data_IF_406793012567
#
_entry.id   IF_406793012567
#
_cell.length_a   1.000
_cell.length_b   1.000
_cell.length_c   1.000
_cell.angle_alpha   90.00
_cell.angle_beta   90.00
_cell.angle_gamma   90.00
#
_symmetry.space_group_name_H-M   'P 1'
#
loop_
_entity.id
_entity.type
_entity.pdbx_description
1 polymer ?
#
# COMPACT_ATOMS: atom_id res chain seq x y z
N UNK A 1 -9.45 11.56 -10.97
CA UNK A 1 -10.66 12.60 -10.70
C UNK A 1 -11.56 12.57 -11.91
N UNK A 2 -10.46 12.88 -12.97
CA UNK A 2 -11.18 12.96 -14.01
C UNK A 2 -12.54 12.03 -14.67
N UNK A 3 -11.91 10.38 -14.81
CA UNK A 3 -12.53 9.18 -14.29
C UNK A 3 -13.91 9.62 -13.78
N UNK A 4 -13.78 9.61 -12.24
CA UNK A 4 -15.24 9.71 -11.62
C UNK A 4 -15.78 10.72 -12.07
N UNK A 5 -15.19 12.15 -12.13
CA UNK A 5 -15.99 12.74 -13.04
C UNK A 5 -16.85 12.46 -14.16
N UNK A 6 -16.17 12.15 -15.16
CA UNK A 6 -17.03 11.60 -16.50
C UNK A 6 -17.99 10.67 -15.95
N UNK A 7 -18.14 9.59 -15.13
CA UNK A 7 -18.76 8.61 -14.45
C UNK A 7 -19.94 9.27 -13.98
N UNK A 8 -19.73 10.19 -13.14
CA UNK A 8 -21.03 11.58 -12.01
C UNK A 8 -21.78 12.31 -13.64
N UNK A 9 -20.95 12.90 -14.43
CA UNK A 9 -21.85 13.46 -15.49
C UNK A 9 -23.06 12.51 -16.09
N UNK A 10 -22.36 11.21 -16.47
CA UNK A 10 -22.99 9.96 -17.00
C UNK A 10 -24.18 9.86 -16.56
N UNK A 11 -24.36 9.14 -15.25
CA UNK A 11 -25.40 9.55 -13.84
C UNK A 11 -26.13 10.57 -14.05
N UNK A 12 -25.81 12.03 -14.40
CA UNK A 12 -26.74 12.64 -14.13
C UNK A 12 -27.44 13.01 -15.41
N UNK A 13 -26.84 13.24 -16.19
CA UNK A 13 -27.66 12.72 -17.66
C UNK A 13 -28.98 11.38 -18.02
N UNK A 14 -28.96 10.37 -17.35
CA UNK A 14 -29.90 9.51 -16.40
C UNK A 14 -30.68 9.77 -15.68
N UNK A 15 -31.21 11.19 -14.89
CA UNK A 15 -32.23 11.66 -14.42
C UNK A 15 -33.30 12.08 -15.70
N UNK A 16 -34.43 11.49 -15.43
CA UNK A 16 -35.64 11.83 -16.39
C UNK A 16 -35.87 13.62 -16.71
N UNK A 17 -35.75 13.69 -17.91
CA UNK A 17 -36.33 15.19 -18.25
C UNK A 17 -37.53 15.23 -17.95
N UNK A 18 -38.32 15.57 -17.30
CA UNK A 18 -39.41 15.91 -17.23
C UNK A 18 -40.23 16.28 -18.10
N UNK A 19 -40.96 15.47 -19.02
CA UNK A 19 -42.07 15.44 -19.61
C UNK A 19 -42.09 16.93 -21.28
N UNK A 20 -41.06 16.15 -21.60
CA UNK A 20 -40.80 17.00 -23.21
C UNK A 20 -41.13 15.19 -24.38
N UNK A 21 -42.26 15.06 -24.93
CA UNK A 21 -42.52 13.87 -25.77
C UNK A 21 -41.47 13.93 -26.69
N UNK A 22 -40.15 13.38 -26.47
CA UNK A 22 -39.47 12.73 -28.15
C UNK A 22 -38.90 11.61 -27.56
N UNK A 23 -39.86 10.28 -27.81
CA UNK A 23 -38.57 8.98 -28.02
C UNK A 23 -37.65 9.04 -29.06
N UNK A 24 -36.67 9.64 -28.60
CA UNK A 24 -35.73 9.14 -28.44
C UNK A 24 -34.45 7.39 -28.43
N UNK A 25 -34.52 6.92 -29.61
CA UNK A 25 -34.38 5.83 -29.39
C UNK A 25 -33.25 5.56 -28.39
N UNK A 26 -32.98 5.41 -27.06
CA UNK A 26 -31.75 4.79 -26.42
C UNK A 26 -30.96 4.21 -27.17
N UNK A 27 -29.91 4.72 -28.01
CA UNK A 27 -28.69 3.54 -27.86
C UNK A 27 -28.11 2.72 -26.91
N UNK A 28 -28.35 1.50 -27.77
CA UNK A 28 -28.20 0.75 -26.39
C UNK A 28 -26.49 -0.07 -26.67
N UNK A 29 -26.05 0.77 -27.29
CA UNK A 29 -24.44 0.74 -27.27
C UNK A 29 -23.83 1.77 -26.44
N UNK A 30 -24.15 2.69 -25.81
CA UNK A 30 -23.67 3.92 -25.28
C UNK A 30 -23.41 4.40 -23.58
N UNK A 31 -23.43 2.89 -23.24
CA UNK A 31 -23.17 2.79 -21.92
C UNK A 31 -21.29 2.41 -21.67
N UNK A 32 -20.77 4.09 -21.71
CA UNK A 32 -19.68 4.31 -21.77
C UNK A 32 -19.18 3.30 -20.08
N UNK A 33 -18.84 2.00 -21.06
CA UNK A 33 -18.05 1.20 -19.98
C UNK A 33 -16.30 1.99 -19.32
N UNK A 34 -16.75 2.41 -18.36
CA UNK A 34 -15.43 2.79 -17.89
C UNK A 34 -14.45 1.80 -17.01
N UNK A 35 -12.84 2.25 -17.06
CA UNK A 35 -11.84 0.86 -16.54
C UNK A 35 -12.41 0.90 -15.44
N UNK A 36 -11.74 -0.03 -14.74
CA UNK A 36 -11.69 -0.24 -13.33
C UNK A 36 -10.63 -0.13 -12.55
N UNK A 37 -11.03 0.43 -11.68
CA UNK A 37 -9.53 1.27 -11.15
C UNK A 37 -8.82 0.35 -10.31
N UNK A 38 -7.41 0.41 -10.22
CA UNK A 38 -6.49 -0.53 -9.02
C UNK A 38 -5.66 0.22 -8.35
N UNK A 39 -5.31 0.42 -7.32
CA UNK A 39 -5.40 1.35 -6.55
C UNK A 39 -4.00 0.24 -5.77
N UNK A 40 -2.76 0.41 -6.52
CA UNK A 40 -1.71 -0.03 -6.71
C UNK A 40 -0.40 0.69 -5.12
N UNK A 41 0.53 -0.20 -4.92
CA UNK A 41 1.19 0.25 -3.96
C UNK A 41 1.52 -0.35 -2.74
N UNK A 42 2.37 0.40 -1.84
CA UNK A 42 2.57 -0.40 -0.26
C UNK A 42 1.82 -0.51 0.85
N UNK A 43 1.29 -1.38 1.50
CA UNK A 43 0.39 -1.53 3.11
C UNK A 43 0.51 -0.55 3.74
N UNK A 44 -0.35 0.01 3.95
CA UNK A 44 -0.81 1.60 5.27
C UNK A 44 -0.69 2.46 4.06
N UNK A 45 -0.49 2.92 2.97
CA UNK A 45 -0.95 4.29 2.47
C UNK A 45 -2.29 4.63 1.78
N UNK A 46 -3.00 3.76 2.55
CA UNK A 46 -4.14 4.87 2.45
C UNK A 46 -5.42 4.26 1.26
N UNK A 47 -5.03 2.89 0.68
CA UNK A 47 -6.13 2.82 -0.57
C UNK A 47 -7.42 2.31 -0.07
N UNK A 48 -7.68 1.72 0.87
CA UNK A 48 -8.92 1.37 1.44
C UNK A 48 -9.55 2.84 1.55
N UNK A 49 -9.09 3.73 2.47
CA UNK A 49 -9.27 5.14 2.82
C UNK A 49 -9.94 5.70 1.75
N UNK A 50 -9.20 5.31 0.51
CA UNK A 50 -9.83 6.95 -0.55
C UNK A 50 -11.16 5.96 -1.45
N UNK A 51 -10.96 4.69 -1.34
CA UNK A 51 -11.95 3.79 -1.92
C UNK A 51 -13.32 4.48 -1.43
N UNK A 52 -13.39 4.36 0.66
CA UNK A 52 -14.66 4.82 1.24
C UNK A 52 -14.90 6.23 1.00
N UNK A 53 -13.58 7.02 0.73
CA UNK A 53 -14.15 8.78 0.63
C UNK A 53 -14.57 8.60 -0.91
N UNK A 54 -14.27 8.17 -2.08
CA UNK A 54 -14.66 7.89 -2.80
C UNK A 54 -16.36 7.76 -3.08
N UNK A 55 -16.56 6.54 -2.70
CA UNK A 55 -17.85 6.02 -2.25
C UNK A 55 -18.75 6.86 -1.80
N UNK A 56 -18.36 8.24 -0.27
CA UNK A 56 -18.97 8.91 0.25
C UNK A 56 -19.45 9.99 -0.49
N UNK A 57 -18.14 10.47 -1.88
CA UNK A 57 -18.51 11.75 -2.05
C UNK A 57 -19.35 11.82 -3.53
N UNK A 58 -19.29 10.15 -3.93
CA UNK A 58 -20.29 9.58 -5.06
C UNK A 58 -22.25 9.46 -4.43
N UNK A 59 -22.02 9.38 -2.94
CA UNK A 59 -22.93 9.27 -2.44
C UNK A 59 -23.28 7.81 -2.41
N UNK A 60 -22.72 6.83 -2.70
CA UNK A 60 -22.84 5.68 -3.06
C UNK A 60 -22.96 4.44 -1.58
N UNK A 61 -23.24 3.80 -1.77
CA UNK A 61 -22.74 2.63 -0.25
C UNK A 61 -21.79 1.81 -0.93
N UNK A 62 -20.98 1.44 0.27
CA UNK A 62 -19.27 0.85 0.03
C UNK A 62 -19.55 -0.53 0.67
N UNK A 63 -18.73 -1.19 -0.03
CA UNK A 63 -18.79 -2.95 0.45
C UNK A 63 -17.12 -3.53 -0.07
N UNK A 64 -16.62 -3.66 0.68
CA UNK A 64 -15.31 -4.25 0.93
C UNK A 64 -15.38 -5.89 0.83
N UNK A 65 -14.50 -6.42 -0.42
CA UNK A 65 -14.61 -7.80 -0.15
C UNK A 65 -12.91 -8.21 0.19
N UNK A 66 -12.05 -9.18 0.30
CA UNK A 66 -10.66 -9.39 0.53
C UNK A 66 -11.20 -10.64 -0.41
N UNK A 67 -10.03 -10.00 -1.26
CA UNK A 67 -9.88 -11.70 -1.93
C UNK A 67 -8.61 -12.44 -1.77
N UNK A 68 -7.38 -11.64 -0.87
CA UNK A 68 -6.86 -12.56 0.12
C UNK A 68 -7.13 -13.82 0.46
N UNK A 69 -6.73 -14.98 -0.18
CA UNK A 69 -7.02 -16.23 0.31
C UNK A 69 -7.94 -16.71 -0.39
N UNK A 70 -9.02 -16.17 -1.29
CA UNK A 70 -9.63 -16.99 -2.09
C UNK A 70 -8.88 -18.02 -3.47
N UNK A 71 -9.21 -19.12 -3.16
CA UNK A 71 -8.32 -20.66 -3.96
C UNK A 71 -9.19 -21.12 -4.85
N UNK A 72 -10.76 -20.96 -4.62
CA UNK A 72 -11.97 -21.25 -5.39
C UNK A 72 -12.95 -20.37 -6.16
N UNK A 73 -12.84 -21.07 -7.59
CA UNK A 73 -13.96 -20.25 -8.36
C UNK A 73 -14.72 -19.92 -7.56
N UNK A 74 -16.11 -20.91 -6.65
CA UNK A 74 -16.40 -21.03 -6.01
C UNK A 74 -16.62 -19.73 -4.88
N UNK A 75 -15.57 -19.47 -4.50
CA UNK A 75 -15.68 -18.37 -3.66
C UNK A 75 -16.23 -16.80 -4.22
N UNK A 76 -15.70 -16.90 -5.34
CA UNK A 76 -16.55 -15.65 -6.29
C UNK A 76 -18.05 -16.11 -6.66
N UNK A 77 -18.26 -17.32 -7.76
CA UNK A 77 -19.16 -17.64 -8.17
C UNK A 77 -20.34 -18.27 -7.29
N UNK A 78 -20.23 -18.80 -6.44
CA UNK A 78 -20.76 -19.56 -5.13
C UNK A 78 -20.80 -20.88 -5.50
N UNK A 79 -21.42 -21.91 -4.74
CA UNK A 79 -21.57 -22.75 -4.72
C UNK A 79 -23.02 -23.41 -5.44
N UNK A 80 -23.20 -24.72 -5.82
CA UNK A 80 -24.38 -25.39 -6.70
C UNK A 80 -25.29 -25.55 -5.06
N UNK A 81 -26.08 -25.17 -5.44
CA UNK A 81 -27.12 -25.28 -4.46
C UNK A 81 -27.42 -27.04 -4.05
N UNK A 82 -27.15 -27.87 -4.83
CA UNK A 82 -26.66 -29.96 -4.82
C UNK A 82 -26.11 -29.69 -3.75
N UNK A 83 -24.87 -28.97 -3.47
CA UNK A 83 -24.06 -29.48 -2.15
C UNK A 83 -24.72 -28.68 -0.70
N UNK A 84 -23.73 -30.02 0.42
CA UNK A 84 -24.60 -29.28 1.25
C UNK A 84 -23.26 -28.61 1.66
N UNK A 85 -23.77 -27.39 2.49
CA UNK A 85 -23.53 -26.13 3.04
C UNK A 85 -23.51 -25.09 1.41
N UNK A 86 -23.89 -25.10 0.81
CA UNK A 86 -23.68 -24.41 -0.52
C UNK A 86 -24.39 -23.12 0.18
N UNK A 87 -23.45 -21.47 -0.37
CA UNK A 87 -24.10 -20.23 -0.65
C UNK A 87 -23.68 -19.49 -1.46
N UNK A 88 -24.05 -18.29 -1.80
CA UNK A 88 -23.79 -17.60 -3.10
C UNK A 88 -22.26 -17.13 -2.61
N UNK A 89 -21.75 -16.64 -3.95
CA UNK A 89 -20.53 -15.71 -4.03
C UNK A 89 -20.39 -15.25 -3.43
N UNK A 90 -18.99 -14.73 -2.91
CA UNK A 90 -18.87 -13.10 -2.60
C UNK A 90 -19.51 -12.10 -2.83
N UNK A 91 -19.25 -12.14 -4.26
CA UNK A 91 -20.62 -10.82 -5.20
C UNK A 91 -21.67 -10.70 -4.65
N UNK A 92 -22.16 -11.73 -5.03
CA UNK A 92 -23.87 -11.38 -4.40
C UNK A 92 -24.04 -11.60 -2.74
N UNK A 93 -23.52 -12.27 -1.78
CA UNK A 93 -23.10 -11.47 -0.68
C UNK A 93 -23.05 -10.05 -0.25
N UNK A 94 -21.93 -9.52 -1.08
CA UNK A 94 -21.85 -8.10 -0.98
C UNK A 94 -22.85 -7.39 -1.61
N UNK A 95 -23.68 -7.68 -2.48
CA UNK A 95 -24.79 -7.03 -2.84
C UNK A 95 -25.73 -7.15 -1.73
N UNK A 96 -26.30 -8.18 -1.71
CA UNK A 96 -26.58 -8.68 -0.52
C UNK A 96 -27.04 -7.27 0.82
N UNK A 97 -25.79 -7.81 1.35
CA UNK A 97 -25.40 -6.97 2.03
C UNK A 97 -25.59 -5.19 2.35
N UNK A 98 -25.15 -5.00 1.36
CA UNK A 98 -26.00 -3.23 0.30
C UNK A 98 -26.93 -3.08 0.51
N UNK A 99 -27.64 -4.03 -0.21
CA UNK A 99 -28.83 -3.22 -0.42
C UNK A 99 -29.56 -2.41 -1.93
N UNK A 100 -28.11 -2.19 -2.66
CA UNK A 100 -28.57 -1.46 -4.12
C UNK A 100 -27.82 -2.06 -4.91
N UNK A 101 -27.90 -1.41 -6.23
CA UNK A 101 -27.83 -1.72 -7.06
C UNK A 101 -26.48 -1.03 -8.01
N UNK A 102 -26.18 0.22 -7.14
CA UNK A 102 -24.64 0.91 -7.66
C UNK A 102 -23.88 1.33 -6.63
N UNK A 103 -23.73 0.47 -5.53
CA UNK A 103 -22.56 0.52 -4.74
C UNK A 103 -21.17 0.32 -5.30
N UNK A 104 -19.61 1.31 -4.43
CA UNK A 104 -18.58 0.93 -4.68
C UNK A 104 -18.10 -0.56 -4.22
N UNK A 105 -17.56 -1.13 -4.87
CA UNK A 105 -17.02 -2.48 -4.69
C UNK A 105 -16.10 -2.34 -4.54
N UNK A 106 -14.84 -2.33 -3.37
CA UNK A 106 -13.56 -2.79 -2.98
C UNK A 106 -13.68 -4.23 -2.97
N UNK A 107 -12.59 -4.39 -4.49
CA UNK A 107 -12.14 -6.30 -4.14
C UNK A 107 -9.94 -5.81 -3.63
N UNK A 108 -10.48 -6.18 -2.03
CA UNK A 108 -9.31 -5.97 -1.87
C UNK A 108 -8.21 -7.43 -1.66
N UNK A 109 -6.81 -6.62 -1.98
CA UNK A 109 -5.52 -7.77 -1.96
C UNK A 109 -5.97 -8.64 -3.48
N UNK A 110 -6.23 -8.39 -4.22
CA UNK A 110 -6.51 -9.17 -6.08
C UNK A 110 -4.76 -9.18 -5.80
N UNK A 111 -3.75 -8.82 -5.65
CA UNK A 111 -2.44 -9.84 -5.75
C UNK A 111 -1.92 -11.03 -5.11
N UNK A 112 -2.73 -11.33 -4.24
CA UNK A 112 -3.20 -12.39 -3.35
C UNK A 112 -4.09 -13.80 -3.66
N UNK A 113 -4.58 -13.49 -4.98
CA UNK A 113 -5.80 -14.51 -5.50
C UNK A 113 -4.46 -15.71 -5.66
N UNK A 114 -5.15 -17.09 -5.27
CA UNK A 114 -4.17 -18.18 -5.47
C UNK A 114 -4.99 -18.94 -6.71
N UNK A 115 -3.37 -19.24 -7.28
CA UNK A 115 -3.96 -20.45 -8.35
C UNK A 115 -4.42 -21.73 -7.66
N UNK A 116 -5.68 -22.21 -7.81
CA UNK A 116 -5.40 -24.11 -7.40
C UNK A 116 -6.22 -24.57 -8.46
N UNK A 117 -5.86 -25.76 -8.11
CA UNK A 117 -6.39 -27.09 -9.66
C UNK A 117 -8.23 -27.23 -9.53
N UNK A 118 -8.72 -26.60 -8.31
CA UNK A 118 -10.42 -26.73 -8.55
C UNK A 118 -10.88 -25.42 -9.39
N UNK A 119 -10.23 -24.85 -9.47
CA UNK A 119 -10.56 -23.43 -10.27
C UNK A 119 -9.95 -22.23 -10.17
N UNK A 120 -9.82 -21.62 -11.17
CA UNK A 120 -9.50 -20.55 -11.24
C UNK A 120 -10.16 -19.07 -11.15
N UNK A 121 -10.13 -18.19 -9.78
CA UNK A 121 -10.67 -17.52 -9.27
C UNK A 121 -10.66 -15.84 -10.24
N UNK A 122 -9.43 -15.83 -10.68
CA UNK A 122 -9.14 -15.05 -11.63
C UNK A 122 -9.70 -14.75 -13.25
N UNK A 123 -10.14 -16.01 -13.16
CA UNK A 123 -10.81 -16.18 -14.60
C UNK A 123 -12.67 -15.50 -14.55
N UNK A 124 -13.15 -16.31 -13.08
CA UNK A 124 -14.50 -16.02 -12.33
C UNK A 124 -14.21 -14.18 -12.35
N UNK A 125 -13.68 -13.69 -12.23
CA UNK A 125 -13.31 -12.05 -11.52
C UNK A 125 -13.33 -11.45 -12.67
N UNK A 126 -12.97 -12.33 -14.20
CA UNK A 126 -12.72 -11.13 -14.95
C UNK A 126 -14.11 -11.15 -15.88
N UNK A 127 -15.30 -12.43 -15.83
CA UNK A 127 -16.67 -11.99 -15.79
C UNK A 127 -17.58 -11.19 -15.12
N UNK A 128 -16.72 -10.74 -13.52
CA UNK A 128 -17.33 -9.73 -12.85
C UNK A 128 -17.00 -8.20 -12.81
N UNK A 129 -15.91 -8.28 -13.57
CA UNK A 129 -15.36 -6.99 -13.90
C UNK A 129 -15.37 -6.40 -15.55
N UNK A 130 -15.54 -7.55 -16.29
CA UNK A 130 -15.59 -7.32 -17.70
C UNK A 130 -17.29 -6.46 -17.78
N UNK A 131 -16.89 -5.06 -18.58
CA UNK A 131 -18.02 -4.44 -18.50
C UNK A 131 -18.66 -5.39 -19.84
N UNK A 132 -18.40 -6.19 -20.75
CA UNK A 132 -19.17 -7.15 -21.95
C UNK A 132 -19.94 -7.51 -21.38
N UNK A 133 -19.59 -8.83 -19.86
CA UNK A 133 -20.28 -9.65 -19.44
C UNK A 133 -20.94 -9.72 -18.27
N UNK A 134 -20.43 -8.36 -17.41
CA UNK A 134 -21.43 -8.39 -15.92
C UNK A 134 -22.49 -7.83 -15.82
N UNK A 135 -23.32 -7.45 -16.95
CA UNK A 135 -24.99 -7.23 -17.13
C UNK A 135 -25.72 -8.43 -16.87
N UNK A 136 -24.84 -9.88 -17.17
CA UNK A 136 -25.55 -11.16 -17.20
C UNK A 136 -24.68 -12.27 -16.14
N UNK A 137 -24.08 -11.76 -15.06
CA UNK A 137 -23.38 -12.26 -14.53
C UNK A 137 -23.73 -13.50 -13.41
N UNK A 138 -23.24 -14.56 -13.53
CA UNK A 138 -24.29 -15.87 -12.99
C UNK A 138 -23.66 -16.64 -11.83
N UNK A 139 -24.08 -16.24 -10.95
CA UNK A 139 -23.81 -17.05 -9.65
C UNK A 139 -24.75 -18.36 -9.74
N UNK A 140 -23.82 -19.53 -9.09
CA UNK A 140 -24.09 -20.65 -8.90
C UNK A 140 -24.94 -21.18 -8.45
N UNK A 141 -25.43 -20.21 -6.90
CA UNK A 141 -26.04 -20.97 -6.19
C UNK A 141 -27.50 -20.02 -6.42
N UNK A 142 -27.20 -18.90 -7.02
CA UNK A 142 -28.62 -18.06 -7.72
C UNK A 142 -29.23 -18.98 -8.92
N UNK A 143 -28.10 -19.36 -9.95
CA UNK A 143 -28.61 -20.04 -10.90
C UNK A 143 -29.63 -19.17 -11.73
N UNK A 144 -29.44 -17.97 -12.03
CA UNK A 144 -30.08 -16.76 -12.86
C UNK A 144 -29.18 -15.29 -12.56
N UNK A 145 -29.51 -14.76 -14.09
CA UNK A 145 -28.46 -14.03 -14.38
C UNK A 145 -28.41 -12.64 -13.56
N UNK A 146 -27.57 -11.88 -13.00
CA UNK A 146 -27.53 -10.83 -12.02
C UNK A 146 -26.87 -9.70 -12.94
N UNK A 147 -27.51 -8.53 -12.80
CA UNK A 147 -26.77 -7.09 -13.00
C UNK A 147 -26.28 -6.46 -12.46
N UNK A 148 -24.65 -6.20 -12.96
CA UNK A 148 -23.39 -6.03 -12.02
C UNK A 148 -22.96 -4.42 -12.91
N UNK A 149 -23.64 -3.95 -13.85
CA UNK A 149 -22.81 -2.71 -14.15
C UNK A 149 -23.32 -1.90 -14.13
N UNK A 150 -23.87 -1.27 -12.60
CA UNK A 150 -23.93 0.12 -12.29
C UNK A 150 -22.63 -0.14 -11.36
N UNK A 151 -22.51 -1.08 -10.89
CA UNK A 151 -21.52 -0.97 -9.36
C UNK A 151 -19.92 -0.49 -10.25
N UNK A 152 -19.59 0.39 -9.37
CA UNK A 152 -18.04 1.04 -9.51
C UNK A 152 -16.99 -0.33 -8.96
N UNK A 153 -16.50 -0.72 -9.65
CA UNK A 153 -15.35 -1.60 -8.82
C UNK A 153 -14.13 -0.93 -8.94
N UNK A 154 -13.65 -1.19 -7.79
CA UNK A 154 -12.48 -0.65 -7.21
C UNK A 154 -11.37 -1.32 -6.73
N UNK A 155 -10.27 -1.88 -7.34
CA UNK A 155 -9.16 -3.09 -6.65
C UNK A 155 -7.99 -2.11 -6.22
N UNK A 156 -7.57 -3.19 -5.03
CA UNK A 156 -6.01 -2.59 -4.29
C UNK A 156 -5.09 -4.01 -4.31
N UNK A 157 -3.80 -3.61 -4.56
CA UNK A 157 -2.80 -4.62 -4.81
C UNK A 157 -1.58 -4.24 -4.15
N UNK A 158 -0.58 -5.13 -3.72
CA UNK A 158 0.54 -4.41 -3.08
C UNK A 158 1.71 -4.71 -4.25
N UNK A 159 1.79 -5.96 -4.74
CA UNK A 159 2.95 -5.59 -6.17
C UNK A 159 2.18 -6.43 -7.41
N UNK A 160 2.37 -5.43 -8.29
CA UNK A 160 1.52 -5.48 -9.93
C UNK A 160 1.90 -7.59 -10.68
N UNK A 161 3.27 -7.58 -9.72
CA UNK A 161 3.78 -8.58 -10.61
C UNK A 161 2.61 -10.23 -10.13
N UNK A 162 2.42 -10.10 -9.03
CA UNK A 162 1.46 -10.93 -8.64
C UNK A 162 -0.11 -11.25 -9.43
N UNK A 163 -0.40 -10.04 -9.80
CA UNK A 163 -1.72 -10.20 -10.66
C UNK A 163 -2.00 -10.52 -11.80
N UNK A 164 -2.35 -11.44 -12.30
CA UNK A 164 -2.87 -12.30 -13.87
C UNK A 164 -2.92 -11.17 -14.75
N UNK A 165 -2.01 -11.50 -16.06
CA UNK A 165 -2.39 -10.73 -17.18
C UNK A 165 -3.31 -9.75 -17.56
N UNK A 166 -4.67 -11.23 -18.02
CA UNK A 166 -5.76 -10.81 -18.19
C UNK A 166 -6.36 -10.00 -17.32
N UNK A 167 -6.47 -9.69 -16.03
CA UNK A 167 -7.13 -8.81 -15.05
C UNK A 167 -6.28 -7.69 -15.25
N UNK A 168 -4.98 -7.63 -15.00
CA UNK A 168 -4.06 -6.24 -15.31
C UNK A 168 -4.49 -5.69 -16.56
N UNK A 169 -4.80 -6.05 -17.79
CA UNK A 169 -4.89 -5.92 -18.80
C UNK A 169 -6.27 -4.85 -18.93
N UNK A 170 -7.72 -4.72 -18.30
CA UNK A 170 -8.59 -4.11 -17.73
C UNK A 170 -8.64 -3.22 -16.54
N UNK A 171 -7.46 -3.18 -16.24
CA UNK A 171 -7.54 -2.49 -14.83
C UNK A 171 -6.86 -0.70 -15.29
N UNK A 172 -7.05 0.38 -14.92
CA UNK A 172 -6.53 1.30 -15.00
C UNK A 172 -5.78 1.50 -13.68
N UNK A 173 -4.15 2.03 -13.41
CA UNK A 173 -3.60 1.58 -12.38
C UNK A 173 -3.21 3.20 -11.85
N UNK A 174 -3.80 3.31 -10.72
CA UNK A 174 -3.26 4.23 -9.95
C UNK A 174 -2.22 3.97 -8.44
N UNK A 175 -1.12 4.70 -9.19
CA UNK A 175 0.18 4.05 -7.80
C UNK A 175 -0.30 4.92 -6.97
N UNK A 176 0.28 4.43 -5.33
CA UNK A 176 0.04 4.89 -4.31
C UNK A 176 1.39 4.94 -3.61
N UNK A 177 2.43 5.79 -3.64
CA UNK A 177 3.75 5.88 -3.26
C UNK A 177 3.75 5.63 -1.76
N UNK A 178 4.86 5.44 -0.91
CA UNK A 178 5.02 5.45 0.45
C UNK A 178 4.87 6.99 0.71
N UNK A 179 4.79 7.44 1.71
CA UNK A 179 4.98 8.91 2.47
C UNK A 179 6.35 9.46 2.83
N UNK A 180 6.08 10.37 2.75
CA UNK A 180 7.94 11.47 3.60
C UNK A 180 7.54 11.36 5.16
N UNK A 181 8.57 11.44 5.78
CA UNK A 181 8.19 12.52 7.50
C UNK A 181 7.52 12.97 7.38
N UNK A 182 7.40 14.17 6.83
CA UNK A 182 6.68 15.52 6.67
C UNK A 182 5.15 14.88 6.71
N UNK A 183 4.67 13.92 5.79
CA UNK A 183 3.37 13.74 5.26
C UNK A 183 2.92 12.60 6.55
N UNK A 184 3.67 11.83 6.72
CA UNK A 184 3.41 10.89 7.76
C UNK A 184 2.90 11.63 9.07
N UNK A 185 3.56 12.92 9.60
CA UNK A 185 3.53 13.91 10.43
C UNK A 185 2.39 14.32 10.58
N UNK A 186 1.81 14.83 8.94
CA UNK A 186 0.66 15.28 8.76
C UNK A 186 -0.50 14.79 9.17
N UNK A 187 -0.31 13.55 8.36
CA UNK A 187 -1.44 12.21 8.51
C UNK A 187 -1.60 12.07 10.16
N UNK A 188 -0.66 11.82 10.85
CA UNK A 188 -0.74 11.54 11.90
C UNK A 188 -1.79 12.67 12.73
N UNK A 189 -1.34 13.60 12.82
CA UNK A 189 -2.11 14.96 13.86
C UNK A 189 -3.53 14.45 13.08
N UNK A 190 -3.59 14.70 11.56
CA UNK A 190 -5.31 14.79 11.29
C UNK A 190 -5.97 13.73 11.46
N UNK A 191 -5.15 12.66 11.17
CA UNK A 191 -6.23 11.32 11.06
C UNK A 191 -5.78 10.29 12.21
N UNK A 192 -4.67 10.06 12.55
CA UNK A 192 -4.31 8.75 13.56
C UNK A 192 -4.59 9.15 14.96
N UNK A 193 -4.06 10.14 15.11
CA UNK A 193 -4.18 10.72 16.65
C UNK A 193 -5.07 10.66 17.31
N UNK A 194 -6.37 11.55 16.29
CA UNK A 194 -7.87 11.76 16.76
C UNK A 194 -9.04 10.57 16.70
N UNK A 195 -8.32 9.62 15.61
CA UNK A 195 -8.53 8.48 15.47
C UNK A 195 -8.86 7.20 16.82
N UNK A 196 -7.11 7.37 17.60
CA UNK A 196 -6.83 6.29 18.06
C UNK A 196 -6.99 7.13 19.91
N UNK A 197 -7.26 7.78 20.00
CA UNK A 197 -8.08 9.21 21.01
C UNK A 197 -9.50 8.51 21.32
N UNK A 198 -10.45 8.34 20.34
CA UNK A 198 -11.61 7.83 19.92
C UNK A 198 -11.78 6.28 20.03
N UNK A 199 -11.16 5.56 19.96
CA UNK A 199 -10.95 4.17 20.18
C UNK A 199 -10.48 3.57 21.44
N UNK A 200 -9.87 4.59 21.79
CA UNK A 200 -9.60 4.13 23.55
C UNK A 200 -10.18 4.92 24.67
N UNK A 201 -11.56 5.81 24.20
CA UNK A 201 -12.14 6.22 25.02
C UNK A 201 -11.54 7.41 25.71
N UNK A 202 -10.65 7.98 24.95
CA UNK A 202 -9.82 9.28 25.26
C UNK A 202 -10.50 10.57 24.60
N UNK A 203 -10.27 12.11 24.99
CA UNK A 203 -10.66 12.72 24.78
C UNK A 203 -9.01 14.02 24.35
N UNK A 204 -8.69 14.74 23.89
CA UNK A 204 -7.97 15.66 23.68
C UNK A 204 -7.27 16.80 24.46
N UNK A 205 -8.41 16.64 25.61
CA UNK A 205 -8.22 17.05 27.29
C UNK A 205 -8.00 16.02 28.30
N UNK A 206 -7.35 14.64 27.92
CA UNK A 206 -7.17 13.99 28.31
C UNK A 206 -5.81 13.57 28.09
N UNK A 207 -5.52 13.48 26.82
CA UNK A 207 -4.18 12.86 26.35
C UNK A 207 -3.10 14.16 25.05
N UNK A 208 -2.52 14.99 25.27
CA UNK A 208 -1.67 15.57 24.34
C UNK A 208 -0.42 14.76 23.86
N UNK A 209 -0.22 14.35 22.17
CA UNK A 209 0.97 13.82 21.87
C UNK A 209 1.61 15.28 21.55
N UNK A 210 2.68 15.43 21.62
CA UNK A 210 3.66 16.77 20.78
C UNK A 210 4.14 16.22 19.37
N UNK A 211 4.60 17.08 18.77
CA UNK A 211 4.79 17.54 17.14
C UNK A 211 5.99 16.61 17.04
N UNK A 212 6.86 16.81 18.18
CA UNK A 212 8.36 16.13 18.66
C UNK A 212 8.22 14.50 18.99
N UNK A 213 7.28 14.41 19.84
CA UNK A 213 7.04 12.91 19.96
C UNK A 213 6.55 12.13 18.65
N UNK A 214 5.55 12.89 17.49
CA UNK A 214 5.38 12.34 16.57
C UNK A 214 6.39 11.99 15.64
N UNK A 215 6.96 12.69 15.63
CA UNK A 215 8.50 12.39 14.63
C UNK A 215 9.24 11.50 15.33
N UNK A 216 9.55 11.86 17.29
CA UNK A 216 10.10 10.41 17.64
C UNK A 216 10.09 9.11 16.74
N UNK A 217 8.53 9.09 17.08
CA UNK A 217 7.33 7.51 16.52
C UNK A 217 7.68 7.19 15.39
N UNK A 218 8.14 8.04 14.28
CA UNK A 218 7.95 7.84 12.63
C UNK A 218 9.64 7.53 12.84
N UNK A 219 10.46 8.62 12.98
CA UNK A 219 11.92 8.57 12.80
C UNK A 219 12.61 7.06 13.55
N UNK A 220 12.39 6.58 14.85
CA UNK A 220 13.08 5.61 15.66
C UNK A 220 11.70 4.54 16.40
N UNK A 221 10.59 4.61 15.90
CA UNK A 221 9.65 3.24 15.87
C UNK A 221 9.33 2.41 14.83
N UNK A 222 9.15 3.51 13.99
CA UNK A 222 8.44 2.65 12.63
C UNK A 222 9.60 2.68 11.50
N UNK A 223 9.35 1.48 10.69
CA UNK A 223 10.14 1.79 9.09
C UNK A 223 9.35 1.33 8.58
N UNK A 224 8.48 1.89 7.82
CA UNK A 224 7.40 0.94 6.64
C UNK A 224 7.47 2.53 5.61
N UNK A 225 6.93 1.87 4.30
CA UNK A 225 6.34 3.72 3.61
C UNK A 225 5.10 4.22 4.07
N UNK A 226 3.98 3.14 4.25
CA UNK A 226 3.12 3.67 5.16
C UNK A 226 2.47 4.66 6.78
N UNK A 227 1.56 3.99 7.24
CA UNK A 227 1.22 4.82 8.00
C UNK A 227 0.73 3.78 9.34
N UNK A 228 0.81 2.30 9.26
CA UNK A 228 0.14 1.10 9.83
C UNK A 228 0.76 0.50 10.60
N UNK A 229 2.17 1.00 11.03
CA UNK A 229 2.98 0.95 12.08
C UNK A 229 3.16 2.20 13.24
N UNK A 230 2.76 3.40 12.70
CA UNK A 230 2.50 4.69 13.08
C UNK A 230 1.10 4.97 14.09
N UNK A 231 0.45 4.11 12.93
CA UNK A 231 -1.09 4.21 14.08
C UNK A 231 -1.44 2.87 15.24
N UNK A 232 -0.18 1.69 15.06
CA UNK A 232 -0.34 1.18 16.18
C UNK A 232 0.86 1.97 16.95
N UNK A 233 1.67 2.44 16.63
CA UNK A 233 2.50 2.79 17.91
C UNK A 233 1.90 4.05 18.76
N UNK A 234 1.14 4.74 17.66
CA UNK A 234 0.08 6.05 18.72
C UNK A 234 -0.67 5.57 19.69
N UNK A 235 -1.52 4.20 19.15
CA UNK A 235 -2.35 3.50 19.62
C UNK A 235 -1.95 2.75 20.94
N UNK A 236 -0.50 2.15 20.83
CA UNK A 236 -0.07 1.84 22.21
C UNK A 236 0.04 3.00 23.34
N UNK A 237 0.58 3.96 22.81
CA UNK A 237 0.55 5.38 23.74
C UNK A 237 -0.52 5.67 24.12
N UNK A 238 -1.57 6.00 23.21
CA UNK A 238 -3.06 6.12 23.97
C UNK A 238 -3.40 5.06 24.84
N UNK A 239 -3.33 3.63 24.47
CA UNK A 239 -3.88 3.02 25.85
C UNK A 239 -2.96 2.85 26.84
N UNK A 240 -1.72 2.69 26.81
CA UNK A 240 -1.33 3.29 28.14
C UNK A 240 -1.79 4.45 29.02
N UNK A 241 -1.68 5.11 28.10
CA UNK A 241 -2.60 6.43 29.29
C UNK A 241 -3.95 6.32 29.65
N UNK A 242 -4.93 5.55 28.66
CA UNK A 242 -6.23 5.21 29.01
C UNK A 242 -6.22 4.09 30.33
N UNK A 243 -5.01 3.63 30.19
CA UNK A 243 -4.83 2.58 31.65
C UNK A 243 -4.52 3.39 33.10
N UNK A 244 -4.02 4.44 32.90
CA UNK A 244 -3.89 6.22 33.92
C UNK A 244 -4.86 6.72 34.24
N UNK A 245 -5.52 7.09 33.05
CA UNK A 245 -6.95 7.37 33.41
C UNK A 245 -8.23 6.42 33.82
N UNK A 246 -8.03 5.58 33.21
CA UNK A 246 -9.35 4.38 34.16
C UNK A 246 -8.68 4.54 35.78
N UNK A 247 -7.24 4.21 36.18
CA UNK A 247 -6.49 4.10 37.42
C UNK A 247 -7.05 5.77 38.28
N UNK A 248 -8.06 6.97 37.65
CA UNK A 248 -8.43 7.49 38.65
C UNK A 248 -7.62 9.07 38.38
N UNK A 249 -6.36 9.01 37.32
CA UNK A 249 -5.66 10.51 37.03
C UNK A 249 -7.15 10.95 35.74
N UNK A 250 -6.54 12.14 36.54
CA UNK A 250 -7.91 12.97 36.01
C UNK A 250 -7.17 14.37 35.06
N UNK A 251 -5.72 14.61 35.22
CA UNK A 251 -5.52 15.83 34.51
C UNK A 251 -4.83 15.63 33.02
N UNK A 252 -4.46 16.02 32.46
CA UNK A 252 -3.59 16.15 31.17
C UNK A 252 -2.58 15.94 31.08
N UNK A 253 -2.91 14.38 29.73
CA UNK A 253 -1.19 13.89 30.23
C UNK A 253 -0.65 14.67 28.80
N UNK A 254 0.66 14.95 28.76
CA UNK A 254 0.97 15.40 27.45
C UNK A 254 2.38 14.58 27.61
N UNK A 255 2.63 14.28 26.41
CA UNK A 255 3.71 13.28 25.70
C UNK A 255 5.14 14.49 25.20
N UNK A 256 5.95 14.62 25.58
CA UNK A 256 6.83 15.05 25.05
C UNK A 256 7.96 13.78 24.06
N UNK A 257 8.45 14.66 23.45
CA UNK A 257 9.73 13.13 22.62
C UNK A 257 10.40 12.62 23.43
N UNK A 258 11.20 13.33 24.89
CA UNK A 258 11.87 12.13 25.95
C UNK A 258 10.85 11.17 26.57
N UNK A 259 9.89 11.10 26.59
CA UNK A 259 8.59 10.57 27.56
C UNK A 259 8.11 9.08 26.69
N UNK A 260 8.28 8.91 25.03
CA UNK A 260 7.88 8.24 23.96
C UNK A 260 8.90 7.08 24.34
N UNK A 261 10.48 6.82 24.73
CA UNK A 261 11.04 5.61 25.82
C UNK A 261 10.59 5.14 26.60
N UNK A 262 9.77 6.14 27.88
CA UNK A 262 9.32 5.40 28.64
C UNK A 262 7.85 4.50 28.22
N UNK A 263 7.19 5.20 28.06
CA UNK A 263 6.39 4.51 27.33
C UNK A 263 6.16 3.38 26.45
N UNK A 264 7.18 3.73 25.22
CA UNK A 264 7.43 2.45 24.42
C UNK A 264 8.68 1.73 24.51
N UNK A 265 9.16 1.77 25.53
CA UNK A 265 10.72 1.03 25.36
C UNK A 265 11.76 1.67 24.46
N UNK A 266 12.73 0.95 24.13
CA UNK A 266 13.92 0.92 23.43
C UNK A 266 13.78 1.52 22.20
N UNK A 267 13.67 2.40 21.15
CA UNK A 267 13.89 2.56 19.79
C UNK A 267 14.04 1.37 19.31
N UNK A 268 13.38 1.20 18.03
CA UNK A 268 13.26 -0.26 17.07
C UNK A 268 14.21 -0.06 15.88
N UNK A 269 14.61 1.49 15.57
CA UNK A 269 14.91 1.66 14.40
C UNK A 269 16.27 2.49 14.61
N UNK A 270 17.11 2.60 14.33
CA UNK A 270 18.52 3.56 14.76
C UNK A 270 18.59 4.18 13.46
N UNK A 271 17.90 5.28 13.09
CA UNK A 271 18.21 5.93 11.86
C UNK A 271 19.82 5.99 11.59
N UNK A 272 20.97 5.80 10.64
CA UNK A 272 22.48 6.06 10.16
C UNK A 272 22.63 7.21 9.89
N UNK A 273 22.97 8.39 10.80
CA UNK A 273 23.32 9.58 10.64
C UNK A 273 24.77 9.92 9.86
N UNK A 274 25.01 10.60 8.64
CA UNK A 274 26.16 10.69 7.86
C UNK A 274 27.03 11.11 8.86
N UNK A 275 28.25 10.47 8.64
CA UNK A 275 29.84 10.89 9.60
C UNK A 275 29.53 11.89 9.01
N UNK A 276 29.68 12.45 10.75
CA UNK A 276 30.02 13.84 11.41
C UNK A 276 31.55 13.85 10.30
N UNK A 277 32.66 13.53 10.28
CA UNK A 277 33.75 13.52 10.01
C UNK A 277 33.93 12.77 9.02
N UNK A 278 35.57 13.01 8.19
CA UNK A 278 35.96 11.94 7.19
C UNK A 278 36.38 10.74 7.98
N UNK A 279 36.62 9.73 7.52
CA UNK A 279 37.21 8.69 7.84
C UNK A 279 38.05 7.92 6.40
N UNK A 280 38.77 7.65 6.37
CA UNK A 280 39.82 7.26 5.57
C UNK A 280 39.01 5.67 5.21
N UNK A 281 38.45 5.47 3.83
CA UNK A 281 38.25 4.45 3.12
C UNK A 281 36.75 4.09 3.71
N UNK A 282 35.99 5.32 3.81
CA UNK A 282 34.62 4.77 4.07
C UNK A 282 33.84 6.02 3.50
N UNK A 283 32.83 6.04 2.72
CA UNK A 283 31.87 6.51 1.74
C UNK A 283 30.78 6.64 2.02
N UNK A 284 30.11 7.61 2.40
CA UNK A 284 28.63 7.54 2.70
C UNK A 284 27.90 7.39 1.23
N UNK A 285 27.01 6.32 0.85
CA UNK A 285 26.61 5.43 -0.12
C UNK A 285 24.80 6.17 0.25
N UNK A 286 24.37 6.43 -1.05
CA UNK A 286 22.93 6.41 -0.42
C UNK A 286 21.63 4.97 -1.78
N UNK A 287 20.71 4.58 -0.71
CA UNK A 287 19.59 3.23 -1.30
C UNK A 287 18.52 4.21 -1.59
N UNK A 288 17.54 3.75 -2.56
CA UNK A 288 16.48 4.01 -2.02
C UNK A 288 15.71 2.11 -2.31
N UNK A 289 14.62 2.20 -0.72
CA UNK A 289 13.54 1.33 -0.86
C UNK A 289 12.16 1.72 -1.32
N UNK A 290 11.53 0.54 -1.12
CA UNK A 290 10.00 1.44 -1.31
C UNK A 290 9.36 2.02 0.06
N UNK A 291 10.41 2.24 1.06
CA UNK A 291 10.22 2.58 2.78
C UNK A 291 10.81 3.81 2.69
N UNK A 292 11.67 4.18 1.54
CA UNK A 292 12.02 5.14 1.23
C UNK A 292 14.01 5.67 1.24
N UNK A 293 14.49 6.67 0.87
CA UNK A 293 15.55 6.96 0.61
C UNK A 293 16.29 6.82 2.45
N UNK A 294 17.85 6.18 1.90
CA UNK A 294 18.50 5.73 3.36
C UNK A 294 19.85 5.66 3.05
N UNK A 295 20.73 5.97 3.75
CA UNK A 295 22.43 5.90 3.74
C UNK A 295 22.75 5.02 4.04
N UNK A 296 23.50 4.33 3.23
CA UNK A 296 24.75 3.39 4.30
C UNK A 296 26.14 3.63 3.79
N UNK A 297 27.07 3.22 4.59
CA UNK A 297 28.61 3.09 4.93
C UNK A 297 28.94 2.05 4.05
N UNK A 298 30.06 2.48 3.15
CA UNK A 298 30.46 1.56 2.03
C UNK A 298 32.01 1.93 2.38
N UNK A 299 32.43 0.40 2.97
CA UNK A 299 34.35 0.54 3.38
C UNK A 299 35.07 -0.01 2.68
N UNK A 300 36.09 0.34 2.78
CA UNK A 300 36.78 0.01 1.28
C UNK A 300 38.42 -0.18 2.20
N UNK A 301 38.67 -1.07 2.21
CA UNK A 301 39.92 -1.77 3.29
C UNK A 301 41.12 -2.26 1.85
N UNK A 302 42.32 -1.84 1.93
CA UNK A 302 43.12 -2.24 1.46
C UNK A 302 44.18 -3.28 2.06
N UNK A 303 44.57 -4.69 1.47
CA UNK A 303 45.26 -5.57 1.88
C UNK A 303 46.47 -6.19 0.94
N UNK A 304 47.41 -6.48 1.55
CA UNK A 304 48.29 -7.09 0.69
C UNK A 304 47.82 -8.28 0.23
N UNK A 305 47.73 -8.62 -1.01
CA UNK A 305 47.43 -9.82 -2.21
C UNK A 305 47.64 -9.93 -3.33
N UNK A 306 46.66 -10.33 -3.87
CA UNK A 306 47.02 -10.97 -5.82
C UNK A 306 46.70 -10.12 -6.46
N UNK A 307 45.88 -8.40 -6.14
CA UNK A 307 44.91 -7.72 -6.42
C UNK A 307 43.31 -8.13 -6.80
N UNK A 308 43.04 -9.06 -5.83
CA UNK A 308 41.14 -9.42 -6.08
C UNK A 308 40.65 -8.45 -5.52
N UNK A 309 39.55 -8.36 -5.94
CA UNK A 309 38.34 -7.93 -5.28
C UNK A 309 37.31 -8.42 -4.21
N UNK A 310 37.36 -8.66 -3.13
CA UNK A 310 36.56 -9.00 -1.82
C UNK A 310 35.59 -8.02 -1.77
N UNK A 311 34.21 -8.63 -2.00
CA UNK A 311 32.98 -8.43 -1.40
C UNK A 311 32.33 -9.27 -0.88
N UNK A 312 31.79 -8.20 1.05
CA UNK A 312 31.39 -8.75 1.57
C UNK A 312 29.76 -7.75 2.54
N UNK A 313 28.94 -8.49 2.93
CA UNK A 313 27.34 -8.22 3.21
C UNK A 313 26.13 -8.38 1.88
N UNK A 314 25.30 -8.03 2.42
CA UNK A 314 23.89 -7.90 1.69
C UNK A 314 24.10 -7.31 0.08
N UNK A 315 25.09 -7.90 -0.37
CA UNK A 315 25.11 -7.70 -1.95
C UNK A 315 24.34 -8.05 -3.13
N UNK A 316 23.17 -7.03 -3.48
CA UNK A 316 22.47 -7.47 -5.11
C UNK A 316 23.52 -7.71 -5.84
N UNK A 317 23.20 -8.18 -6.94
CA UNK A 317 23.84 -8.33 -7.92
C UNK A 317 24.29 -7.07 -9.04
N UNK A 318 23.46 -5.81 -9.18
CA UNK A 318 23.88 -4.76 -9.18
C UNK A 318 24.98 -3.67 -8.41
N UNK A 319 24.55 -3.91 -7.21
CA UNK A 319 25.62 -3.78 -6.21
C UNK A 319 27.26 -3.96 -6.64
N UNK A 320 26.74 -5.40 -6.68
CA UNK A 320 28.43 -6.09 -6.74
C UNK A 320 29.40 -5.90 -8.15
N UNK A 321 28.86 -5.22 -9.44
CA UNK A 321 28.78 -5.05 -10.63
C UNK A 321 29.20 -3.81 -10.27
N UNK A 322 28.73 -2.93 -9.47
CA UNK A 322 28.70 -1.36 -9.05
C UNK A 322 30.72 -1.30 -8.76
N UNK A 323 30.78 -2.11 -7.45
CA UNK A 323 31.82 -2.35 -6.73
C UNK A 323 33.03 -2.78 -7.78
N UNK A 324 32.79 -3.55 -8.66
CA UNK A 324 33.82 -3.65 -9.07
C UNK A 324 34.02 -2.90 -10.70
N UNK A 325 33.06 -2.27 -10.92
CA UNK A 325 33.34 -0.73 -11.96
C UNK A 325 33.76 0.52 -11.50
N UNK A 326 33.96 0.56 -9.86
CA UNK A 326 34.66 1.48 -9.06
C UNK A 326 36.05 0.87 -8.90
N UNK A 327 36.17 -0.23 -8.68
CA UNK A 327 37.70 -0.71 -8.80
C UNK A 327 38.45 -0.19 -9.94
N UNK A 328 37.79 -1.02 -11.27
CA UNK A 328 38.31 -0.62 -12.56
C UNK A 328 38.52 0.70 -12.96
N UNK A 329 37.60 1.76 -12.70
CA UNK A 329 37.70 3.30 -12.85
C UNK A 329 38.87 3.59 -11.63
N UNK A 330 38.91 3.09 -10.79
CA UNK A 330 40.07 3.34 -9.52
C UNK A 330 41.29 3.29 -10.38
N UNK A 331 41.46 1.92 -10.80
CA UNK A 331 42.68 1.21 -12.00
C UNK A 331 43.02 1.96 -12.56
N UNK A 332 42.19 2.15 -13.81
CA UNK A 332 42.49 2.82 -14.86
C UNK A 332 43.01 4.56 -14.65
N UNK A 333 42.50 5.57 -13.43
CA UNK A 333 42.95 6.79 -13.19
C UNK A 333 43.89 6.83 -12.31
N UNK A 334 44.29 5.60 -11.78
CA UNK A 334 45.39 5.47 -10.48
C UNK A 334 46.13 6.84 -11.30
N UNK A 335 47.20 7.14 -11.76
CA UNK A 335 48.13 7.87 -12.05
C UNK A 335 47.44 9.44 -11.88
N UNK A 336 46.33 9.86 -12.34
CA UNK A 336 45.38 11.03 -11.71
C UNK A 336 45.08 11.28 -10.61
N UNK A 337 44.91 10.31 -9.90
CA UNK A 337 44.45 10.24 -8.28
C UNK A 337 45.73 10.26 -7.73
N UNK A 338 46.68 10.20 -8.23
CA UNK A 338 48.08 9.93 -7.10
C UNK A 338 48.25 8.81 -6.69
N UNK A 339 47.63 7.79 -6.81
CA UNK A 339 47.65 6.30 -6.17
C UNK A 339 48.75 5.47 -7.62
N UNK A 340 49.62 5.18 -6.63
CA UNK A 340 50.95 4.30 -6.98
C UNK A 340 50.42 3.31 -7.30
N UNK A 341 51.23 2.63 -8.38
CA UNK A 341 50.86 1.56 -9.28
C UNK A 341 51.43 -0.07 -8.66
N UNK A 342 51.79 0.00 -7.53
CA UNK A 342 52.13 -1.11 -6.76
C UNK A 342 51.14 -1.27 -6.22
N UNK A 343 50.08 -0.29 -5.09
CA UNK A 343 49.16 -0.44 -4.66
C UNK A 343 48.13 -0.70 -5.23
N UNK A 344 48.08 -0.57 -6.71
CA UNK A 344 46.75 -1.18 -7.75
C UNK A 344 47.29 -2.63 -8.01
N UNK A 345 48.70 -2.84 -7.98
CA UNK A 345 49.01 -4.31 -8.81
C UNK A 345 49.00 -5.32 -7.36
N UNK A 346 49.36 -5.21 -6.40
CA UNK A 346 50.37 -6.06 -5.25
C UNK A 346 48.97 -6.08 -3.90
N UNK A 347 47.89 -5.15 -3.79
CA UNK A 347 46.93 -4.93 -2.81
C UNK A 347 45.11 -5.86 -2.99
N UNK A 348 45.01 -6.77 -2.25
CA UNK A 348 43.71 -6.84 -2.60
C UNK A 348 42.55 -5.73 -2.17
N UNK A 349 41.23 -5.82 -2.33
CA UNK A 349 40.53 -4.44 -2.28
C UNK A 349 39.47 -5.55 -1.49
N UNK A 350 38.96 -5.02 -0.36
CA UNK A 350 37.53 -4.99 0.58
C UNK A 350 36.88 -4.50 0.88
N UNK A 351 35.64 -5.01 -0.05
CA UNK A 351 34.80 -3.84 0.19
C UNK A 351 33.33 -4.08 1.03
N UNK A 352 32.99 -3.57 2.00
CA UNK A 352 32.21 -3.93 2.86
C UNK A 352 31.03 -2.69 2.96
#
# INVERSE_FOLDING_TARGET
LEFLAVRQLLERGKEPAAETGEHVAADPEGKSKGPILLFLGPPGTGKTSIAKSIARAMGRKYVRISLGGARDEADIRGHRRTYVGAMPGRIIQGMKQVGTKNPVFLLDEVDKLGVSFQGDPASALLEVLDPAQNDSFTDHYLGVPFDLSEVLFIATANFMQNIPGPLLDRMETVDFTGYTELEKLAIAKQYLVPRQLRENGLTAERLVIEDAALQRLISSYTREAGVRQLEREAGRLARKVAKKVAAGTSELITIAAADVREHLGRPKVHPEHAALTDVIGVATGMFYTPMGGDIMFVEASLMSGKGELVLTGHLGDVMKESARAALTFAKTRAASLGIPEEMVKEREVHIH
#
